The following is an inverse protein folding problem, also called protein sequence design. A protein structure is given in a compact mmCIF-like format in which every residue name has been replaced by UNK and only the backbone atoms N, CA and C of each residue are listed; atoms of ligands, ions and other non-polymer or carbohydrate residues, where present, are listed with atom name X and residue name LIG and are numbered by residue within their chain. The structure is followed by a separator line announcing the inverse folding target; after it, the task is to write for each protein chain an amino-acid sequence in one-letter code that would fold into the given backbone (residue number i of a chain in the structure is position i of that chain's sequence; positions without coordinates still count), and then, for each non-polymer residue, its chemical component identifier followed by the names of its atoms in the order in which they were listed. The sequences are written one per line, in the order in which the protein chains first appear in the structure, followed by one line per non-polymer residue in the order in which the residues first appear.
data_IF_414391736236
#
_entry.id   IF_414391736236
#
_cell.length_a   1.000
_cell.length_b   1.000
_cell.length_c   1.000
_cell.angle_alpha   90.00
_cell.angle_beta   90.00
_cell.angle_gamma   90.00
#
_symmetry.space_group_name_H-M   'P 1'
#
loop_
_entity.id
_entity.type
_entity.pdbx_description
1 polymer ?
#
# COMPACT_ATOMS: atom_id res chain seq x y z
N UNK A 1 0.57 -4.42 -2.37
CA UNK A 1 -0.98 -5.35 -2.17
C UNK A 1 -1.56 -5.18 -0.71
N UNK A 2 -0.92 -5.61 -0.16
CA UNK A 2 -1.04 -5.60 1.58
C UNK A 2 -1.74 -3.85 1.62
N UNK A 3 -0.76 -3.12 1.53
CA UNK A 3 -0.56 -1.75 2.34
C UNK A 3 -2.16 -1.37 1.57
N UNK A 4 -2.09 -1.43 0.09
CA UNK A 4 -3.08 -0.72 -0.68
C UNK A 4 -4.78 -1.09 -0.44
N UNK A 5 -4.79 -1.95 -0.04
CA UNK A 5 -6.01 -3.08 0.60
C UNK A 5 -6.21 -2.88 2.05
N UNK A 6 -5.09 -2.44 2.49
CA UNK A 6 -5.09 -1.94 4.07
C UNK A 6 -5.86 -0.35 4.17
N UNK A 7 -5.53 0.41 3.04
CA UNK A 7 -5.54 1.62 2.97
C UNK A 7 -7.05 2.03 2.11
N UNK A 8 -7.44 1.15 1.33
CA UNK A 8 -8.52 1.18 0.54
C UNK A 8 -9.96 0.76 0.58
N UNK A 9 -9.92 -0.75 1.66
CA UNK A 9 -10.64 -1.46 2.08
C UNK A 9 -10.62 -2.60 1.02
N UNK A 10 -11.59 -2.74 0.86
CA UNK A 10 -12.33 -3.67 -0.25
C UNK A 10 -12.03 -3.29 -1.76
N UNK A 11 -11.41 -4.13 -2.61
CA UNK A 11 -10.91 -3.85 -4.00
C UNK A 11 -11.37 -4.98 -4.93
N UNK A 12 -11.76 -4.84 -5.79
CA UNK A 12 -11.45 -5.90 -6.67
C UNK A 12 -9.92 -6.20 -7.35
N UNK A 13 -10.20 -7.07 -8.15
CA UNK A 13 -8.70 -7.63 -8.74
C UNK A 13 -8.12 -6.44 -9.82
N UNK A 14 -9.14 -6.24 -10.88
CA UNK A 14 -8.82 -5.49 -11.78
C UNK A 14 -8.12 -4.42 -11.69
N UNK A 15 -9.05 -3.63 -10.46
CA UNK A 15 -8.51 -2.33 -9.85
C UNK A 15 -7.03 -2.50 -8.92
N UNK A 16 -6.61 -3.22 -8.24
CA UNK A 16 -5.77 -3.77 -7.79
C UNK A 16 -4.80 -4.14 -8.72
N UNK A 17 -4.68 -4.86 -9.77
CA UNK A 17 -3.80 -4.39 -10.88
C UNK A 17 -2.99 -3.26 -11.28
N UNK A 18 -4.40 -2.32 -11.69
CA UNK A 18 -3.95 -1.05 -12.52
C UNK A 18 -3.35 -0.16 -11.38
N UNK A 19 -3.67 -0.40 -9.98
CA UNK A 19 -3.03 0.75 -9.02
C UNK A 19 -1.69 -0.17 -8.55
N UNK A 20 -1.52 -1.37 -8.28
CA UNK A 20 0.05 -1.76 -8.53
C UNK A 20 0.76 -1.79 -9.28
N UNK A 21 0.19 -1.18 -10.68
CA UNK A 21 0.83 -1.44 -11.65
C UNK A 21 1.88 -2.81 -12.18
N UNK A 22 0.30 -3.60 -11.87
CA UNK A 22 0.74 -4.90 -11.91
C UNK A 22 0.16 -5.75 -13.39
N UNK A 23 1.14 -7.16 -13.78
CA UNK A 23 0.15 -7.42 -14.86
C UNK A 23 -0.87 -8.55 -13.52
N UNK A 24 -2.35 -8.83 -14.40
CA UNK A 24 -3.52 -9.37 -13.51
C UNK A 24 -3.20 -10.72 -13.22
N UNK A 25 -1.84 -11.63 -14.15
CA UNK A 25 -1.42 -13.12 -13.52
C UNK A 25 -0.51 -12.60 -12.40
N UNK A 26 0.42 -11.98 -12.21
CA UNK A 26 1.27 -11.79 -11.30
C UNK A 26 0.54 -11.14 -10.03
N UNK A 27 -0.34 -10.25 -10.05
CA UNK A 27 -1.02 -9.76 -8.94
C UNK A 27 -2.06 -10.98 -8.15
N UNK A 28 -2.80 -11.82 -9.52
CA UNK A 28 -3.48 -12.94 -8.72
C UNK A 28 -2.66 -13.85 -8.25
N UNK A 29 -0.82 -14.07 -8.05
CA UNK A 29 -0.03 -14.99 -7.57
C UNK A 29 0.16 -14.05 -6.10
N UNK A 30 0.36 -13.18 -6.24
CA UNK A 30 0.46 -12.21 -5.17
C UNK A 30 -0.37 -12.45 -3.96
N UNK A 31 -1.72 -12.09 -4.42
CA UNK A 31 -2.56 -12.49 -4.02
C UNK A 31 -3.18 -13.70 -2.99
N UNK A 32 -2.83 -14.52 -3.63
CA UNK A 32 -3.15 -16.03 -3.60
C UNK A 32 -1.93 -16.26 -2.38
N UNK A 33 -0.42 -16.01 -2.36
CA UNK A 33 0.16 -15.94 -1.15
C UNK A 33 -0.17 -15.34 0.17
N UNK A 34 -0.38 -14.14 -0.26
CA UNK A 34 -1.30 -13.20 0.88
C UNK A 34 -2.49 -13.58 1.47
N UNK A 35 -3.53 -14.59 0.73
CA UNK A 35 -4.32 -15.71 1.63
C UNK A 35 -4.26 -16.34 2.15
N UNK A 36 -3.29 -16.98 1.81
CA UNK A 36 -2.30 -18.58 1.71
C UNK A 36 -2.13 -18.13 3.38
N UNK A 37 -1.37 -17.13 3.65
CA UNK A 37 -0.86 -16.39 4.48
C UNK A 37 -1.85 -15.81 5.79
N UNK A 38 -3.09 -15.76 5.39
CA UNK A 38 -4.29 -15.67 6.09
C UNK A 38 -4.04 -13.85 6.12
N UNK A 39 -3.38 -13.24 5.47
CA UNK A 39 -2.91 -11.83 5.45
C UNK A 39 -4.22 -10.95 4.70
N UNK A 40 -4.94 -11.96 3.96
CA UNK A 40 -6.17 -11.23 3.03
C UNK A 40 -6.86 -12.67 2.98
N UNK A 41 -8.49 -11.99 2.60
CA UNK A 41 -9.72 -12.34 2.50
C UNK A 41 -10.51 -12.25 1.07
N UNK A 42 -10.98 -13.22 0.41
CA UNK A 42 -11.80 -13.01 -0.52
C UNK A 42 -13.29 -12.65 -0.18
N UNK A 43 -14.09 -12.04 -0.30
CA UNK A 43 -15.44 -11.98 -0.36
C UNK A 43 -15.90 -11.62 -1.78
N UNK A 44 -17.82 -12.36 -1.46
CA UNK A 44 -18.61 -11.81 -2.93
C UNK A 44 -18.57 -10.56 -3.57
N UNK A 45 -18.54 -9.88 -4.61
CA UNK A 45 -18.70 -8.27 -4.92
C UNK A 45 -20.47 -8.14 -4.72
N UNK A 46 -20.53 -6.75 -4.33
CA UNK A 46 -21.96 -6.58 -3.94
C UNK A 46 -22.93 -6.60 -5.08
N UNK A 47 -22.42 -6.52 -5.98
CA UNK A 47 -23.34 -6.80 -7.07
C UNK A 47 -23.59 -7.77 -8.20
N UNK A 48 -22.01 -8.68 -8.18
CA UNK A 48 -22.04 -9.67 -8.94
C UNK A 48 -20.95 -10.80 -7.96
N UNK A 49 -21.74 -11.88 -7.63
CA UNK A 49 -20.73 -12.65 -6.60
C UNK A 49 -19.91 -13.19 -7.57
N UNK A 50 -19.51 -13.25 -8.49
CA UNK A 50 -18.51 -13.70 -9.43
C UNK A 50 -17.07 -13.31 -9.40
N UNK A 51 -17.92 -11.37 -9.12
CA UNK A 51 -16.81 -10.49 -9.06
C UNK A 51 -15.78 -10.58 -7.77
N UNK A 52 -15.12 -11.10 -6.97
CA UNK A 52 -14.76 -11.45 -5.53
C UNK A 52 -13.73 -9.96 -5.50
N UNK A 53 -13.84 -9.76 -4.24
CA UNK A 53 -13.53 -8.27 -3.72
C UNK A 53 -12.29 -8.92 -2.95
N UNK A 54 -11.30 -8.24 -2.75
CA UNK A 54 -10.40 -8.94 -1.66
C UNK A 54 -9.96 -7.62 -0.32
N UNK A 55 -10.20 -8.14 0.64
CA UNK A 55 -9.81 -7.46 2.27
C UNK A 55 -9.04 -7.75 2.87
N UNK A 56 -8.52 -6.73 3.38
CA UNK A 56 -7.34 -7.41 4.43
C UNK A 56 -7.86 -7.95 5.76
N UNK A 57 -7.10 -8.69 6.15
CA UNK A 57 -7.64 -9.32 7.24
C UNK A 57 -7.36 -8.57 8.66
N UNK A 58 -7.67 -8.88 9.87
CA UNK A 58 -7.30 -8.68 11.09
C UNK A 58 -5.52 -8.81 11.03
N UNK A 59 -5.37 -10.07 10.94
CA UNK A 59 -4.24 -10.32 10.50
C UNK A 59 -3.62 -9.56 9.95
N UNK A 60 -3.68 -9.21 8.63
CA UNK A 60 -3.28 -8.10 7.47
C UNK A 60 -2.67 -6.93 7.78
N UNK A 61 -3.96 -6.51 8.92
CA UNK A 61 -3.98 -5.00 9.38
C UNK A 61 -2.39 -4.83 10.23
N UNK A 62 -2.60 -5.64 10.88
CA UNK A 62 -1.35 -5.74 12.54
C UNK A 62 0.00 -6.22 11.75
N UNK A 63 -0.32 -6.72 10.72
CA UNK A 63 1.30 -6.63 10.04
C UNK A 63 1.65 -5.58 8.94
N UNK A 64 0.54 -4.73 8.20
CA UNK A 64 0.84 -3.57 7.70
C UNK A 64 0.89 -2.32 8.81
N UNK A 65 0.87 -2.15 9.53
CA UNK A 65 0.49 -1.37 11.10
C UNK A 65 2.12 -1.61 11.37
N UNK A 66 2.71 -2.90 11.97
CA UNK A 66 3.88 -3.20 12.07
C UNK A 66 5.13 -2.73 11.46
N UNK A 67 5.16 -2.95 10.19
CA UNK A 67 5.93 -2.60 9.03
C UNK A 67 6.12 -1.10 8.83
N UNK A 68 4.98 -0.54 8.92
CA UNK A 68 4.57 1.11 8.75
C UNK A 68 5.65 1.69 9.85
N UNK A 69 5.56 1.05 10.94
CA UNK A 69 5.94 1.75 12.64
C UNK A 69 7.40 1.12 12.30
N UNK A 70 7.76 0.11 11.89
CA UNK A 70 9.34 0.24 11.94
C UNK A 70 10.11 0.87 11.10
N UNK A 71 9.22 1.19 9.43
CA UNK A 71 9.82 2.17 8.63
C UNK A 71 9.95 3.38 9.16
N UNK A 72 8.54 3.45 10.01
CA UNK A 72 8.93 5.37 10.65
C UNK A 72 9.90 5.91 11.68
N UNK A 73 10.14 4.48 12.17
CA UNK A 73 11.11 4.97 13.13
C UNK A 73 12.40 4.38 12.83
N UNK A 74 12.57 3.41 11.91
CA UNK A 74 14.46 3.37 10.80
C UNK A 74 14.79 4.98 10.39
N UNK A 75 13.29 5.70 9.24
CA UNK A 75 13.58 7.01 9.18
C UNK A 75 13.93 7.94 9.87
N UNK A 76 12.80 8.13 11.04
CA UNK A 76 13.35 8.89 12.10
C UNK A 76 14.71 9.18 13.13
N UNK A 77 15.30 7.49 12.96
CA UNK A 77 16.76 7.47 13.52
C UNK A 77 17.47 8.05 12.63
N UNK A 78 17.41 7.80 11.42
CA UNK A 78 17.86 8.54 10.29
C UNK A 78 17.78 10.08 9.98
N UNK A 79 16.99 10.95 9.95
CA UNK A 79 16.62 12.19 10.51
C UNK A 79 16.94 12.89 11.30
N UNK A 80 16.91 11.86 12.99
CA UNK A 80 18.14 12.50 14.14
C UNK A 80 19.23 12.52 13.97
N UNK A 81 20.11 11.89 13.16
CA UNK A 81 21.22 12.48 12.49
C UNK A 81 22.15 13.17 11.48
N UNK A 82 20.51 13.93 10.31
CA UNK A 82 20.88 15.15 10.07
C UNK A 82 21.53 16.31 10.85
N UNK A 83 22.13 17.13 10.46
CA UNK A 83 22.27 18.67 10.63
C UNK A 83 21.49 19.39 10.63
N UNK A 84 21.15 20.57 11.93
CA UNK A 84 20.10 20.93 11.25
C UNK A 84 19.72 22.26 10.27
N UNK A 85 20.56 22.12 9.19
CA UNK A 85 20.20 22.82 7.69
C UNK A 85 20.07 21.65 6.84
N UNK A 86 20.44 20.32 7.05
CA UNK A 86 19.78 19.72 5.71
C UNK A 86 18.36 19.12 6.61
N UNK A 87 18.10 19.07 7.89
CA UNK A 87 16.68 18.57 7.91
C UNK A 87 15.58 19.64 7.98
N UNK A 88 15.68 21.08 7.90
CA UNK A 88 15.50 21.74 7.73
C UNK A 88 14.92 22.19 6.11
N UNK A 89 16.01 21.31 5.39
CA UNK A 89 15.82 21.43 3.76
C UNK A 89 14.94 20.00 3.56
N UNK A 90 15.14 19.27 4.25
CA UNK A 90 14.45 18.04 4.24
C UNK A 90 12.41 18.48 4.38
N UNK A 91 12.16 18.89 5.62
CA UNK A 91 11.12 19.61 6.01
C UNK A 91 10.44 20.42 5.03
N UNK A 92 11.13 21.45 4.22
CA UNK A 92 10.92 22.25 2.87
C UNK A 92 10.78 21.38 1.94
N UNK A 93 11.09 20.53 1.69
CA UNK A 93 10.95 19.85 0.53
C UNK A 93 9.70 18.47 0.40
N UNK A 94 9.15 18.45 1.84
CA UNK A 94 8.04 17.27 1.77
C UNK A 94 7.20 17.46 1.02
N UNK A 95 6.20 18.98 1.28
CA UNK A 95 5.10 19.11 0.27
C UNK A 95 5.65 18.79 -1.07
N UNK A 96 6.65 19.48 -1.69
CA UNK A 96 7.04 18.93 -3.01
C UNK A 96 6.87 17.49 -3.98
N UNK A 97 7.75 16.66 -2.79
CA UNK A 97 7.82 15.08 -2.86
C UNK A 97 6.39 14.52 -2.48
N UNK A 98 5.47 14.93 -1.95
CA UNK A 98 3.83 14.47 -1.59
C UNK A 98 2.68 15.04 -3.06
N UNK A 99 3.51 15.94 -3.70
CA UNK A 99 2.62 16.69 -4.51
C UNK A 99 2.88 16.00 -6.03
N UNK A 100 4.45 15.57 -6.04
CA UNK A 100 5.61 14.81 -7.01
C UNK A 100 4.66 13.32 -7.21
N UNK A 101 4.61 12.74 -5.89
CA UNK A 101 3.85 11.53 -5.92
C UNK A 101 2.82 11.31 -6.24
N UNK A 102 1.62 12.22 -6.32
CA UNK A 102 0.27 12.20 -6.49
C UNK A 102 0.46 12.38 -8.11
N UNK A 103 1.37 13.47 -8.50
CA UNK A 103 1.17 13.59 -10.10
C UNK A 103 1.79 12.41 -10.45
N UNK A 104 2.50 11.42 -10.18
CA UNK A 104 3.22 10.25 -10.53
C UNK A 104 1.64 9.06 -10.68
N UNK A 105 1.51 9.48 -9.97
CA UNK A 105 -0.15 8.39 -9.91
C UNK A 105 -0.89 8.73 -10.73
N UNK A 106 -1.49 10.20 -10.87
CA UNK A 106 -2.68 10.11 -11.47
C UNK A 106 -2.09 10.23 -13.12
N UNK A 107 -0.97 9.86 -13.58
CA UNK A 107 -0.36 9.41 -14.89
C UNK A 107 -0.10 8.13 -15.27
N UNK A 108 -0.59 7.20 -14.37
CA UNK A 108 -0.88 5.82 -14.58
C UNK A 108 -1.59 5.67 -15.51
N UNK A 109 -1.87 5.26 -16.79
CA UNK A 109 -2.71 4.76 -17.58
C UNK A 109 -3.80 3.45 -17.02
#
# INVERSE_FOLDING_TARGET
VLATTARNGPAGLTWLAQEEGMNPIMLSQVVWRLEDAGLLARRPGPRDRRAALVEVTAAGRRLHERIRAERTDAVSQLIEHLGAADRATLDAALPVREQLARDLKDRRP
#
